data_IF_599044901870
#
_entry.id   IF_599044901870
#
_cell.length_a   1.000
_cell.length_b   1.000
_cell.length_c   1.000
_cell.angle_alpha   90.00
_cell.angle_beta   90.00
_cell.angle_gamma   90.00
#
_symmetry.space_group_name_H-M   'P 1'
#
loop_
_entity.id
_entity.type
_entity.pdbx_description
1 polymer ?
#
# COMPACT_ATOMS: atom_id res chain seq x y z
N UNK A 1 30.16 53.54 28.93
CA UNK A 1 29.03 52.05 28.57
C UNK A 1 29.35 52.33 26.91
N UNK A 2 29.72 50.98 26.48
CA UNK A 2 29.00 50.11 24.95
C UNK A 2 28.12 49.34 24.59
N UNK A 3 27.55 49.87 23.98
CA UNK A 3 26.14 49.00 23.97
C UNK A 3 26.68 48.13 22.74
N UNK A 4 26.55 46.36 23.22
CA UNK A 4 27.17 45.50 21.59
C UNK A 4 25.80 45.18 21.56
N UNK A 5 25.72 45.73 20.09
CA UNK A 5 24.38 45.54 19.12
C UNK A 5 24.81 44.14 18.59
N UNK A 6 24.42 43.10 19.14
CA UNK A 6 24.13 41.61 17.88
C UNK A 6 23.95 41.61 16.76
N UNK A 7 24.98 41.72 15.91
CA UNK A 7 24.59 41.77 14.51
C UNK A 7 23.75 40.64 14.39
N UNK A 8 23.26 40.83 13.31
CA UNK A 8 21.92 39.42 12.82
C UNK A 8 22.58 37.95 12.56
N UNK A 9 22.38 37.12 12.66
CA UNK A 9 23.32 35.61 12.00
C UNK A 9 23.24 36.01 9.97
N UNK A 10 22.21 36.76 9.40
CA UNK A 10 22.22 36.85 8.42
C UNK A 10 23.60 38.19 7.96
N UNK A 11 24.20 38.92 8.55
CA UNK A 11 25.04 39.68 7.93
C UNK A 11 26.82 38.83 7.71
N UNK A 12 26.58 37.88 8.68
CA UNK A 12 27.47 36.97 8.69
C UNK A 12 27.69 35.87 8.11
N UNK A 13 26.69 35.23 7.01
CA UNK A 13 26.54 35.20 6.04
C UNK A 13 27.09 35.25 4.70
N UNK A 14 26.98 36.78 4.43
CA UNK A 14 26.90 37.59 3.50
C UNK A 14 28.53 37.63 2.97
N UNK A 15 29.83 37.24 4.48
CA UNK A 15 31.16 37.43 4.04
C UNK A 15 31.83 36.37 4.35
N UNK A 16 30.81 34.81 4.55
CA UNK A 16 31.83 33.78 4.10
C UNK A 16 31.93 33.48 2.88
N UNK A 17 33.56 32.40 2.68
CA UNK A 17 33.70 32.13 1.27
C UNK A 17 32.53 30.91 1.19
N UNK A 18 32.05 31.09 -0.14
CA UNK A 18 31.38 30.42 -1.15
C UNK A 18 30.75 28.98 -1.12
N UNK A 19 32.03 28.32 -0.48
CA UNK A 19 32.03 26.88 -0.54
C UNK A 19 31.62 26.25 1.26
N UNK A 20 31.53 27.46 2.46
CA UNK A 20 31.49 27.61 3.23
C UNK A 20 29.77 27.41 3.52
N UNK A 21 28.88 28.58 2.60
CA UNK A 21 27.76 28.81 1.82
C UNK A 21 27.00 27.71 1.72
N UNK A 22 27.65 26.94 0.70
CA UNK A 22 27.25 25.71 -0.12
C UNK A 22 27.19 24.26 0.34
N UNK A 23 28.46 24.02 1.30
CA UNK A 23 28.32 22.96 2.00
C UNK A 23 27.14 23.40 3.03
N UNK A 24 26.62 24.30 3.96
CA UNK A 24 26.17 24.81 4.94
C UNK A 24 24.39 24.51 4.32
N UNK A 25 24.11 25.24 2.70
CA UNK A 25 22.68 24.96 2.42
C UNK A 25 22.39 23.05 2.21
N UNK A 26 23.91 22.36 1.65
CA UNK A 26 23.16 21.16 1.53
C UNK A 26 23.53 20.27 2.51
N UNK A 27 24.30 20.59 3.94
CA UNK A 27 23.57 20.26 4.94
C UNK A 27 21.95 20.62 5.49
N UNK A 28 21.80 21.96 5.14
CA UNK A 28 20.35 22.30 5.57
C UNK A 28 19.57 21.36 5.02
N UNK A 29 19.55 21.16 3.44
CA UNK A 29 18.56 20.28 2.79
C UNK A 29 18.61 19.03 2.58
N UNK A 30 19.74 18.63 3.45
CA UNK A 30 19.64 16.90 3.94
C UNK A 30 18.88 17.08 5.15
N UNK A 31 19.33 17.92 6.27
CA UNK A 31 18.67 17.70 7.71
C UNK A 31 17.01 17.56 6.87
N UNK A 32 16.86 18.99 6.41
CA UNK A 32 15.19 18.95 5.81
C UNK A 32 14.63 18.05 5.63
N UNK A 33 15.54 17.66 4.51
CA UNK A 33 15.08 16.56 3.81
C UNK A 33 14.54 15.05 4.76
N UNK A 34 15.94 14.51 5.54
CA UNK A 34 15.36 13.61 6.77
C UNK A 34 14.05 13.90 7.53
N UNK A 35 14.06 14.94 8.40
CA UNK A 35 13.13 15.76 9.16
C UNK A 35 11.63 15.48 8.13
N UNK A 36 11.52 15.93 6.83
CA UNK A 36 10.67 15.76 5.93
C UNK A 36 9.75 14.79 6.16
N UNK A 37 10.84 13.57 5.68
CA UNK A 37 10.97 12.09 5.54
C UNK A 37 9.88 11.29 6.75
N UNK A 38 10.61 11.69 8.06
CA UNK A 38 9.86 11.26 9.73
C UNK A 38 8.44 11.93 9.53
N UNK A 39 8.08 13.26 9.54
CA UNK A 39 7.35 14.41 9.34
C UNK A 39 5.85 13.33 8.46
N UNK A 40 6.51 13.32 7.28
CA UNK A 40 5.32 12.21 6.32
C UNK A 40 4.72 10.70 6.88
N UNK A 41 6.01 10.27 7.44
CA UNK A 41 5.85 8.97 7.95
C UNK A 41 4.83 8.54 8.98
N UNK A 42 5.09 9.84 9.80
CA UNK A 42 3.41 10.10 10.57
C UNK A 42 2.63 10.24 10.79
N UNK A 43 1.88 11.16 9.48
CA UNK A 43 1.23 10.73 9.29
C UNK A 43 0.66 9.91 8.45
N UNK A 44 1.41 9.28 7.57
CA UNK A 44 1.43 7.85 6.89
C UNK A 44 0.80 6.95 7.80
N UNK A 45 1.30 6.97 8.97
CA UNK A 45 1.10 5.69 9.98
C UNK A 45 -0.04 5.71 10.57
N UNK A 46 -0.37 7.04 10.63
CA UNK A 46 -1.89 7.27 11.36
C UNK A 46 -2.88 6.81 10.47
N UNK A 47 -2.60 6.83 9.12
CA UNK A 47 -3.87 6.66 8.05
C UNK A 47 -3.65 5.54 7.96
N UNK A 48 -2.57 4.60 7.66
CA UNK A 48 -2.71 3.23 7.48
C UNK A 48 -3.11 2.50 8.61
N UNK A 49 -3.16 3.01 9.89
CA UNK A 49 -4.27 2.61 11.14
C UNK A 49 -5.10 2.76 11.00
N UNK A 50 -5.94 3.99 10.74
CA UNK A 50 -7.50 4.65 10.44
C UNK A 50 -7.70 5.44 9.32
N UNK A 51 -7.46 5.00 7.83
CA UNK A 51 -7.89 5.85 6.73
C UNK A 51 -9.10 6.95 7.22
N UNK A 52 -9.77 6.97 8.28
CA UNK A 52 -11.17 7.90 8.23
C UNK A 52 -11.04 8.93 9.57
N UNK A 53 -9.47 9.37 9.72
CA UNK A 53 -9.28 10.27 10.88
C UNK A 53 -9.31 11.75 9.75
N UNK A 54 -9.87 12.75 10.54
CA UNK A 54 -10.00 14.13 9.59
C UNK A 54 -8.40 14.38 9.85
N UNK A 55 -8.25 15.70 8.79
CA UNK A 55 -7.26 16.25 9.06
C UNK A 55 -6.64 17.09 10.37
N UNK A 56 -7.73 17.26 11.43
CA UNK A 56 -8.19 18.05 12.32
C UNK A 56 -7.25 17.18 13.06
N UNK A 57 -8.01 16.05 13.23
CA UNK A 57 -7.45 15.12 14.54
C UNK A 57 -5.63 14.46 13.64
N UNK A 58 -5.28 14.37 13.00
CA UNK A 58 -4.05 13.86 12.86
C UNK A 58 -3.47 15.57 13.03
N UNK A 59 -3.82 16.74 12.62
CA UNK A 59 -2.68 17.78 13.02
C UNK A 59 -2.82 18.01 14.64
N UNK A 60 -3.72 17.37 15.55
CA UNK A 60 -3.80 17.56 16.99
C UNK A 60 -2.89 16.36 17.36
N UNK A 61 -2.89 15.15 16.56
CA UNK A 61 -1.95 14.07 17.04
C UNK A 61 -0.28 14.13 17.20
N UNK A 62 -0.39 14.86 15.61
CA UNK A 62 1.42 15.01 15.13
C UNK A 62 1.85 16.60 15.47
N UNK A 63 0.58 17.29 16.43
CA UNK A 63 1.23 18.97 16.52
C UNK A 63 1.40 19.69 15.73
N UNK A 64 0.81 19.63 14.58
CA UNK A 64 1.29 19.89 13.41
C UNK A 64 -0.09 20.53 12.69
N UNK A 65 0.19 21.80 12.22
CA UNK A 65 -1.33 22.72 11.39
C UNK A 65 -1.98 22.35 10.83
N UNK A 66 -3.15 22.29 10.46
CA UNK A 66 -4.09 21.70 9.24
C UNK A 66 -3.39 21.69 8.03
N UNK A 67 -3.01 22.94 7.55
CA UNK A 67 -2.42 23.20 6.41
C UNK A 67 -1.45 22.52 6.13
N UNK A 68 -0.06 22.13 7.63
CA UNK A 68 0.65 21.41 7.13
C UNK A 68 0.47 19.73 6.82
N UNK A 69 -0.62 19.40 7.49
CA UNK A 69 -1.40 17.96 7.10
C UNK A 69 -1.57 17.73 5.79
N UNK A 70 -2.20 18.85 5.61
CA UNK A 70 -3.41 19.15 4.27
C UNK A 70 -2.09 18.36 2.77
N UNK A 71 -1.33 19.08 2.98
CA UNK A 71 0.08 19.23 2.49
C UNK A 71 0.86 18.08 2.15
N UNK A 72 1.21 17.29 3.45
CA UNK A 72 1.52 16.60 3.23
C UNK A 72 0.72 15.04 2.94
N UNK A 73 -0.87 14.86 3.24
CA UNK A 73 -1.17 14.04 2.45
C UNK A 73 -1.85 14.09 1.53
N UNK A 74 -1.77 15.86 0.36
CA UNK A 74 -1.47 15.77 -1.12
C UNK A 74 -0.41 15.40 -1.74
N UNK A 75 0.95 15.52 -1.27
CA UNK A 75 2.22 15.05 -1.60
C UNK A 75 2.07 13.78 -1.37
N UNK A 76 1.63 12.48 -0.22
CA UNK A 76 1.67 11.24 -0.91
C UNK A 76 0.75 10.68 -1.63
N UNK A 77 -0.28 11.29 -1.57
CA UNK A 77 -0.99 10.82 -3.35
C UNK A 77 -0.72 10.86 -4.16
N UNK A 78 0.01 12.25 -4.43
CA UNK A 78 0.97 13.02 -5.47
C UNK A 78 2.11 12.29 -6.42
N UNK A 79 3.09 12.04 -5.29
CA UNK A 79 4.08 11.00 -5.33
C UNK A 79 3.57 9.50 -5.31
N UNK A 80 2.17 8.82 -5.60
CA UNK A 80 1.54 7.53 -5.76
C UNK A 80 1.76 6.92 -4.37
N UNK A 81 2.47 7.06 -3.20
CA UNK A 81 2.46 6.75 -2.01
C UNK A 81 1.42 5.81 -1.43
N UNK A 82 0.19 6.79 -1.35
CA UNK A 82 -1.24 6.33 -1.35
C UNK A 82 -2.31 6.77 -2.51
N UNK A 83 -2.30 5.44 -2.46
CA UNK A 83 -3.15 4.73 -3.92
C UNK A 83 -4.25 5.13 -4.20
N UNK A 84 -5.27 4.36 -2.85
CA UNK A 84 -6.38 4.78 -2.84
C UNK A 84 -6.81 4.67 -1.04
N UNK A 85 -7.84 5.45 -0.48
CA UNK A 85 -9.08 5.14 0.62
C UNK A 85 -9.78 3.92 0.29
N UNK A 86 -9.30 1.93 1.09
CA UNK A 86 -10.71 1.38 0.72
C UNK A 86 -11.59 0.91 2.36
N UNK A 87 -12.49 0.64 2.68
CA UNK A 87 -13.07 0.33 3.30
C UNK A 87 -12.57 -1.51 3.15
N UNK A 88 -12.68 -2.15 4.55
CA UNK A 88 -12.28 -3.69 4.64
C UNK A 88 -13.56 -4.31 5.03
N UNK A 89 -14.53 -4.83 4.37
CA UNK A 89 -15.33 -5.41 4.91
C UNK A 89 -15.73 -6.54 5.07
N UNK A 90 -16.57 -7.02 5.79
CA UNK A 90 -16.34 -8.43 6.30
C UNK A 90 -17.46 -9.43 5.47
N UNK A 91 -17.10 -10.26 4.47
CA UNK A 91 -18.04 -10.78 3.55
C UNK A 91 -18.93 -11.63 3.93
N UNK A 92 -19.20 -12.56 5.10
CA UNK A 92 -19.74 -13.14 5.47
C UNK A 92 -21.02 -12.27 6.31
N UNK A 93 -20.42 -10.88 6.57
CA UNK A 93 -22.01 -10.12 7.08
C UNK A 93 -22.25 -8.78 6.19
N UNK A 94 -21.78 -8.62 5.37
CA UNK A 94 -22.36 -8.11 4.07
C UNK A 94 -23.25 -8.49 3.68
N UNK A 95 -24.15 -8.27 3.62
CA UNK A 95 -25.84 -9.12 2.69
C UNK A 95 -26.18 -8.12 1.52
N UNK A 96 -25.26 -7.34 1.23
CA UNK A 96 -25.38 -6.81 -0.20
C UNK A 96 -24.00 -7.56 -1.15
N UNK A 97 -23.23 -8.20 -0.63
CA UNK A 97 -22.00 -8.82 -1.23
C UNK A 97 -22.31 -10.20 -2.12
N UNK A 98 -22.42 -10.00 -3.32
CA UNK A 98 -22.72 -11.34 -3.77
C UNK A 98 -21.73 -12.38 -3.54
N UNK A 99 -22.25 -13.05 -3.39
CA UNK A 99 -21.02 -14.76 -2.93
C UNK A 99 -19.96 -14.96 -3.71
N UNK A 100 -19.41 -14.93 -4.26
CA UNK A 100 -18.19 -14.78 -4.99
C UNK A 100 -17.52 -15.81 -4.79
N UNK A 101 -16.79 -16.58 -5.79
CA UNK A 101 -16.08 -17.43 -5.62
C UNK A 101 -14.58 -17.25 -5.48
N UNK A 102 -13.57 -17.22 -4.86
CA UNK A 102 -12.35 -16.46 -4.77
C UNK A 102 -11.21 -17.94 -5.33
N UNK A 103 -10.18 -17.35 -5.93
CA UNK A 103 -9.48 -18.56 -6.45
C UNK A 103 -7.81 -18.27 -6.60
N UNK A 104 -7.25 -18.81 -5.88
CA UNK A 104 -6.15 -18.60 -6.46
C UNK A 104 -5.25 -19.67 -7.62
N UNK A 105 -4.48 -18.79 -8.33
CA UNK A 105 -3.97 -19.63 -9.79
C UNK A 105 -2.55 -19.61 -9.61
N UNK A 106 -1.89 -20.39 -9.52
CA UNK A 106 -0.33 -20.50 -9.59
C UNK A 106 -0.33 -20.95 -11.36
N UNK A 107 1.11 -19.99 -12.28
CA UNK A 107 1.17 -19.69 -13.16
C UNK A 107 2.76 -20.10 -13.37
N UNK A 108 2.99 -21.11 -14.42
CA UNK A 108 4.42 -21.31 -14.87
C UNK A 108 4.60 -20.61 -16.21
N UNK A 109 5.64 -19.69 -16.19
CA UNK A 109 6.00 -18.82 -17.46
C UNK A 109 7.15 -19.35 -17.86
N UNK A 110 7.31 -18.73 -19.88
CA UNK A 110 8.49 -18.98 -20.26
C UNK A 110 8.71 -17.47 -20.30
N UNK A 111 10.12 -16.84 -20.15
CA UNK A 111 10.16 -15.41 -19.95
C UNK A 111 10.54 -15.16 -21.01
N UNK A 112 10.32 -13.95 -21.68
CA UNK A 112 10.80 -13.50 -22.72
C UNK A 112 12.22 -12.56 -22.88
N UNK A 113 12.75 -12.69 -23.48
CA UNK A 113 14.69 -12.61 -23.73
C UNK A 113 14.59 -10.86 -23.54
N UNK A 114 13.53 -10.03 -23.57
CA UNK A 114 13.92 -8.72 -23.69
C UNK A 114 12.63 -8.31 -22.67
N UNK A 115 11.76 -8.37 -22.28
CA UNK A 115 10.58 -8.28 -21.57
C UNK A 115 10.69 -9.08 -19.74
N UNK A 116 11.29 -9.99 -19.80
CA UNK A 116 11.00 -10.84 -18.47
C UNK A 116 9.88 -11.52 -18.98
N UNK A 117 9.32 -11.33 -16.85
CA UNK A 117 7.30 -11.61 -17.11
C UNK A 117 6.74 -10.53 -17.30
N UNK A 118 7.38 -9.51 -17.00
CA UNK A 118 6.51 -8.31 -17.26
C UNK A 118 5.51 -7.81 -18.13
N UNK A 119 5.85 -8.21 -19.36
CA UNK A 119 4.74 -8.34 -20.44
C UNK A 119 3.64 -9.35 -20.22
N UNK A 120 3.75 -10.74 -19.96
CA UNK A 120 2.96 -11.24 -19.43
C UNK A 120 2.08 -11.13 -17.96
N UNK A 121 2.66 -10.52 -17.06
CA UNK A 121 1.95 -9.48 -15.59
C UNK A 121 0.59 -8.55 -16.69
N UNK A 122 1.54 -7.53 -17.31
CA UNK A 122 1.11 -6.26 -17.86
C UNK A 122 -0.37 -6.79 -18.54
N UNK A 123 -0.72 -8.27 -19.34
CA UNK A 123 -1.68 -8.87 -20.08
C UNK A 123 -2.67 -8.97 -18.63
N UNK A 124 -2.21 -9.66 -17.84
CA UNK A 124 -3.18 -10.45 -16.40
C UNK A 124 -3.54 -9.37 -15.86
N UNK A 125 -3.07 -8.35 -15.17
CA UNK A 125 -3.50 -7.53 -14.12
C UNK A 125 -4.97 -6.73 -14.61
N UNK A 126 -5.01 -6.68 -16.14
CA UNK A 126 -5.30 -5.50 -16.98
C UNK A 126 -6.63 -6.51 -16.97
N UNK A 127 -7.17 -7.89 -16.48
CA UNK A 127 -8.58 -8.70 -16.50
C UNK A 127 -9.01 -7.96 -15.25
N UNK A 128 -10.13 -7.55 -15.32
CA UNK A 128 -11.65 -7.15 -14.37
C UNK A 128 -11.30 -7.93 -13.04
N UNK A 129 -11.49 -9.77 -13.48
CA UNK A 129 -11.66 -10.84 -12.63
C UNK A 129 -10.26 -10.58 -11.73
N UNK A 130 -9.03 -9.73 -12.15
CA UNK A 130 -7.86 -10.18 -11.37
C UNK A 130 -8.03 -8.97 -10.09
N UNK A 131 -7.56 -9.67 -9.16
CA UNK A 131 -8.01 -8.74 -7.73
C UNK A 131 -6.04 -8.66 -7.26
N UNK A 132 -5.38 -9.69 -7.05
CA UNK A 132 -4.12 -9.61 -7.04
C UNK A 132 -2.93 -10.14 -8.03
N UNK A 133 -2.05 -9.60 -8.49
CA UNK A 133 -0.93 -10.31 -9.18
C UNK A 133 0.30 -10.20 -8.39
N UNK A 134 1.05 -11.46 -8.35
CA UNK A 134 2.75 -11.17 -7.05
C UNK A 134 3.41 -12.14 -9.08
N UNK A 135 4.75 -11.57 -8.83
CA UNK A 135 5.95 -12.78 -9.17
C UNK A 135 6.30 -13.38 -7.91
N UNK A 136 6.61 -14.53 -8.02
CA UNK A 136 6.90 -15.70 -7.21
C UNK A 136 8.33 -15.65 -7.30
N UNK A 137 9.18 -16.41 -6.02
CA UNK A 137 10.16 -16.83 -6.08
C UNK A 137 9.97 -18.44 -5.40
N UNK A 138 10.00 -19.59 -6.36
CA UNK A 138 9.40 -21.05 -6.32
C UNK A 138 9.21 -21.85 -6.81
N UNK A 139 8.18 -22.63 -6.61
CA UNK A 139 8.23 -23.67 -7.80
C UNK A 139 6.91 -22.84 -8.94
N UNK A 140 6.77 -22.32 -8.82
CA UNK A 140 6.08 -21.50 -10.14
C UNK A 140 6.19 -19.82 -10.50
N UNK A 141 5.86 -19.18 -11.44
CA UNK A 141 6.35 -17.86 -11.52
C UNK A 141 5.31 -16.93 -11.10
N UNK A 142 4.28 -17.15 -11.41
CA UNK A 142 3.22 -15.97 -11.01
C UNK A 142 1.78 -16.27 -9.91
N UNK A 143 1.55 -15.72 -9.29
CA UNK A 143 0.27 -15.76 -8.40
C UNK A 143 -0.90 -14.94 -8.46
N UNK A 144 -1.56 -15.47 -9.25
CA UNK A 144 -3.07 -14.80 -9.62
C UNK A 144 -3.91 -15.11 -8.47
N UNK A 145 -4.86 -14.26 -7.97
CA UNK A 145 -5.88 -13.99 -7.10
C UNK A 145 -7.20 -13.49 -7.99
N UNK A 146 -7.90 -14.22 -8.08
CA UNK A 146 -9.24 -13.71 -9.04
C UNK A 146 -10.42 -13.93 -8.07
N UNK A 147 -11.58 -13.32 -8.47
CA UNK A 147 -12.97 -12.95 -8.50
C UNK A 147 -13.83 -13.60 -9.38
N UNK A 148 -14.85 -14.61 -9.13
CA UNK A 148 -15.80 -14.81 -9.98
C UNK A 148 -17.27 -15.08 -9.53
N UNK A 149 -18.46 -15.08 -10.06
CA UNK A 149 -19.65 -15.41 -9.74
C UNK A 149 -20.03 -16.83 -9.71
N UNK A 150 -18.93 -17.56 -10.02
CA UNK A 150 -18.71 -19.34 -9.79
C UNK A 150 -17.88 -19.18 -10.30
N UNK A 151 -17.75 -21.07 -9.84
CA UNK A 151 -16.64 -22.08 -9.61
C UNK A 151 -16.67 -22.19 -11.65
N UNK A 152 -17.81 -21.95 -12.53
CA UNK A 152 -17.56 -22.30 -13.85
C UNK A 152 -16.89 -21.31 -14.81
N UNK A 153 -17.23 -19.83 -14.16
CA UNK A 153 -17.14 -18.58 -14.79
C UNK A 153 -15.09 -18.41 -14.10
N UNK A 154 -14.99 -19.04 -13.23
CA UNK A 154 -13.65 -19.11 -12.90
C UNK A 154 -12.53 -19.93 -13.48
N UNK A 155 -13.22 -21.56 -13.82
CA UNK A 155 -12.58 -22.39 -14.93
C UNK A 155 -12.47 -21.60 -16.04
N UNK A 156 -13.38 -20.67 -16.82
CA UNK A 156 -13.72 -20.52 -18.09
C UNK A 156 -12.83 -19.24 -18.18
N UNK A 157 -12.32 -17.92 -17.14
CA UNK A 157 -11.74 -17.41 -17.44
C UNK A 157 -10.06 -18.12 -17.40
N UNK A 158 -9.94 -19.53 -16.43
CA UNK A 158 -8.92 -19.68 -16.49
C UNK A 158 -8.22 -20.40 -17.92
N UNK A 159 -8.91 -21.31 -18.40
CA UNK A 159 -9.04 -22.08 -19.36
C UNK A 159 -8.75 -21.13 -20.70
N UNK A 160 -9.98 -20.60 -21.17
CA UNK A 160 -10.13 -19.59 -22.13
C UNK A 160 -9.04 -17.98 -22.12
N UNK A 161 -8.60 -17.38 -21.02
CA UNK A 161 -7.93 -16.32 -20.73
C UNK A 161 -6.44 -16.61 -20.38
N UNK A 162 -6.07 -17.15 -19.31
CA UNK A 162 -5.03 -17.22 -18.86
C UNK A 162 -3.85 -18.44 -19.55
N UNK A 163 -4.62 -19.52 -19.90
CA UNK A 163 -3.74 -20.66 -20.79
C UNK A 163 -3.05 -20.55 -22.04
N UNK A 164 -4.09 -19.60 -22.23
CA UNK A 164 -4.35 -19.28 -23.71
C UNK A 164 -3.35 -18.12 -24.27
N UNK A 165 -2.96 -17.58 -23.10
CA UNK A 165 -1.76 -15.97 -22.79
C UNK A 165 -0.27 -17.03 -23.57
N UNK A 166 0.26 -16.37 -24.54
CA UNK A 166 1.61 -16.29 -25.00
C UNK A 166 2.67 -16.62 -24.20
N UNK A 167 3.42 -17.50 -23.55
CA UNK A 167 4.67 -17.49 -22.48
C UNK A 167 4.17 -18.30 -21.31
N UNK A 168 2.52 -18.96 -21.16
CA UNK A 168 1.82 -19.46 -20.37
C UNK A 168 2.66 -20.75 -20.60
N UNK A 169 3.23 -21.68 -19.59
CA UNK A 169 2.85 -22.98 -19.83
C UNK A 169 2.00 -24.18 -18.73
N UNK A 170 1.90 -23.51 -17.98
CA UNK A 170 1.24 -24.21 -16.85
C UNK A 170 0.39 -23.08 -16.20
N UNK A 171 -0.82 -24.00 -15.77
CA UNK A 171 -1.85 -22.68 -14.47
C UNK A 171 -2.37 -24.28 -13.92
N UNK A 172 -2.45 -24.10 -12.46
CA UNK A 172 -2.71 -24.57 -11.19
C UNK A 172 -3.98 -23.32 -10.41
N UNK A 173 -5.28 -24.10 -10.26
CA UNK A 173 -5.78 -23.21 -9.65
C UNK A 173 -6.76 -23.91 -8.43
N UNK A 174 -6.62 -23.19 -7.25
CA UNK A 174 -6.78 -23.75 -5.83
C UNK A 174 -8.02 -22.90 -5.17
N UNK A 175 -8.98 -23.08 -4.81
CA UNK A 175 -10.30 -21.98 -4.51
C UNK A 175 -10.13 -22.00 -3.32
N UNK A 176 -10.70 -20.89 -2.74
CA UNK A 176 -10.63 -20.32 -1.38
C UNK A 176 -11.31 -20.71 -0.48
N UNK A 177 -11.62 -22.05 0.20
CA UNK A 177 -13.14 -21.88 1.09
C UNK A 177 -13.76 -21.19 1.69
N UNK A 178 -12.53 -21.19 2.60
CA UNK A 178 -12.58 -20.31 4.00
C UNK A 178 -11.40 -19.09 3.91
N UNK A 179 -11.64 -17.97 4.27
CA UNK A 179 -10.82 -16.56 5.02
C UNK A 179 -10.59 -16.31 6.22
N UNK A 180 -9.97 -17.03 7.07
CA UNK A 180 -9.97 -16.43 8.79
C UNK A 180 -8.99 -15.33 9.20
N UNK A 181 -7.81 -14.98 8.26
CA UNK A 181 -7.58 -13.74 8.05
C UNK A 181 -6.70 -13.23 7.02
N UNK A 182 -7.07 -12.07 6.65
CA UNK A 182 -6.03 -10.94 5.45
C UNK A 182 -6.44 -9.79 6.20
N UNK A 183 -4.86 -9.24 5.71
CA UNK A 183 -4.89 -8.13 6.19
C UNK A 183 -4.49 -7.85 7.17
N UNK A 184 -4.04 -8.81 8.26
CA UNK A 184 -3.88 -8.26 9.99
C UNK A 184 -5.54 -8.19 10.57
N UNK A 185 -6.48 -8.22 9.38
CA UNK A 185 -8.06 -9.01 10.25
C UNK A 185 -8.20 -10.50 10.32
N UNK A 186 -9.20 -10.47 11.43
CA UNK A 186 -9.38 -11.28 11.72
C UNK A 186 -10.95 -11.62 11.30
N UNK A 187 -11.49 -12.43 10.24
CA UNK A 187 -12.91 -12.75 9.82
C UNK A 187 -14.16 -13.32 10.63
N UNK A 188 -13.48 -14.58 11.53
CA UNK A 188 -13.95 -15.19 12.04
C UNK A 188 -14.24 -14.82 13.48
N UNK A 189 -15.49 -14.61 14.15
CA UNK A 189 -15.42 -14.35 15.35
C UNK A 189 -15.22 -15.21 16.31
N UNK A 190 -14.60 -14.98 17.33
CA UNK A 190 -13.98 -15.92 18.59
C UNK A 190 -15.36 -16.17 19.10
N UNK A 191 -16.01 -17.31 18.98
CA UNK A 191 -17.20 -17.79 19.68
C UNK A 191 -16.93 -18.55 21.08
N UNK A 192 -15.52 -17.99 21.68
CA UNK A 192 -14.66 -18.62 22.81
C UNK A 192 -15.07 -17.81 23.76
N UNK A 193 -15.26 -16.03 23.45
CA UNK A 193 -15.64 -15.47 24.58
C UNK A 193 -16.88 -14.45 24.67
N UNK A 194 -17.77 -15.79 24.39
CA UNK A 194 -19.15 -15.60 24.38
C UNK A 194 -19.44 -16.43 25.82
N UNK A 195 -18.38 -18.25 26.69
CA UNK A 195 -18.61 -18.81 27.10
C UNK A 195 -18.22 -18.29 28.43
N UNK A 196 -17.35 -17.24 28.51
CA UNK A 196 -16.49 -16.92 29.84
C UNK A 196 -17.64 -16.47 31.03
N UNK A 197 -18.80 -15.74 30.11
CA UNK A 197 -19.50 -14.82 31.11
C UNK A 197 -20.84 -15.51 32.25
N UNK A 198 -20.24 -16.88 32.31
CA UNK A 198 -21.52 -17.44 32.72
C UNK A 198 -20.61 -18.59 33.91
N UNK A 199 -20.03 -17.98 35.08
CA UNK A 199 -19.75 -18.55 36.28
C UNK A 199 -19.84 -17.23 37.43
N UNK A 200 -20.90 -16.64 37.99
CA UNK A 200 -21.24 -16.85 39.34
C UNK A 200 -21.99 -17.85 40.08
#
# INVERSE_FOLDING_TARGET
MRKGGRRPLFFALRQAPNVIVNSLIFVYNRISFIIWGFIMEEVLDLLRQNARLSVEDISAMTKKTVDEVKAIIKKLEDDGVILKYAAIVNPEKDKTAKDLVRAEIQIQVQPQREHGFDAIADRIYRFPQVKSLYLMSGGYDLKVIIEGDNLKDVALFVSEKLSTLEGVRSTKTTFVLKTYKENDIVYVADERDRREGVQA
#
